data_IF_318211663501
#
_entry.id   IF_318211663501
#
_cell.length_a   1.000
_cell.length_b   1.000
_cell.length_c   1.000
_cell.angle_alpha   90.00
_cell.angle_beta   90.00
_cell.angle_gamma   90.00
#
_symmetry.space_group_name_H-M   'P 1'
#
loop_
_entity.id
_entity.type
_entity.pdbx_description
1 polymer ?
#
# COMPACT_ATOMS: atom_id res chain seq x y z
N UNK A 1 -55.78 -6.61 9.17
CA UNK A 1 -54.90 -7.03 8.02
C UNK A 1 -53.84 -6.68 8.00
N UNK A 2 -52.72 -8.23 7.36
CA UNK A 2 -51.37 -8.77 7.65
C UNK A 2 -50.50 -7.51 7.67
N UNK A 3 -49.28 -7.03 7.96
CA UNK A 3 -48.09 -6.25 7.72
C UNK A 3 -47.66 -6.91 6.61
N UNK A 4 -46.72 -6.37 5.61
CA UNK A 4 -45.92 -6.83 4.46
C UNK A 4 -44.81 -5.85 4.83
N UNK A 5 -43.79 -6.61 5.62
CA UNK A 5 -42.40 -6.02 6.12
C UNK A 5 -41.85 -6.38 4.54
N UNK A 6 -40.93 -5.00 4.07
CA UNK A 6 -40.12 -4.80 3.56
C UNK A 6 -39.19 -4.52 4.14
N UNK A 7 -38.13 -5.72 4.28
CA UNK A 7 -36.80 -6.03 5.03
C UNK A 7 -35.94 -5.98 3.61
N UNK A 8 -35.51 -4.65 2.79
CA UNK A 8 -34.78 -4.91 2.08
C UNK A 8 -33.34 -4.07 1.70
N UNK A 9 -32.48 -3.93 3.04
CA UNK A 9 -31.93 -3.29 3.19
C UNK A 9 -30.51 -3.93 4.19
N UNK A 10 -30.17 -4.86 3.78
CA UNK A 10 -28.69 -5.76 4.67
C UNK A 10 -27.74 -6.47 3.49
N UNK A 11 -27.73 -5.89 2.89
CA UNK A 11 -26.62 -6.88 1.35
C UNK A 11 -25.23 -6.29 1.15
N UNK A 12 -25.16 -4.63 1.07
CA UNK A 12 -23.95 -3.64 0.97
C UNK A 12 -23.07 -4.32 1.71
N UNK A 13 -22.17 -4.35 2.59
CA UNK A 13 -21.51 -4.17 3.88
C UNK A 13 -20.86 -5.07 3.12
N UNK A 14 -20.57 -6.51 2.93
CA UNK A 14 -19.85 -7.69 2.62
C UNK A 14 -19.04 -7.26 1.31
N UNK A 15 -18.59 -6.48 0.49
CA UNK A 15 -17.27 -6.72 -0.37
C UNK A 15 -16.53 -6.10 0.00
N UNK A 16 -16.04 -5.07 0.99
CA UNK A 16 -15.18 -4.09 1.49
C UNK A 16 -14.50 -4.73 1.90
N UNK A 17 -14.64 -5.77 2.59
CA UNK A 17 -13.75 -6.95 3.61
C UNK A 17 -13.07 -7.77 2.36
N UNK A 18 -13.66 -8.07 1.84
CA UNK A 18 -13.40 -9.09 0.33
C UNK A 18 -12.27 -8.71 0.01
N UNK A 19 -12.35 -7.28 -0.60
CA UNK A 19 -11.21 -6.84 -1.16
C UNK A 19 -9.71 -6.43 -0.13
N UNK A 20 -9.83 -5.79 0.59
CA UNK A 20 -8.73 -5.43 1.75
C UNK A 20 -7.94 -7.24 2.08
N UNK A 21 -8.92 -8.24 2.09
CA UNK A 21 -7.97 -9.59 2.55
C UNK A 21 -7.28 -10.05 1.24
N UNK A 22 -7.51 -9.88 0.16
CA UNK A 22 -7.13 -10.36 -0.97
C UNK A 22 -5.85 -9.53 -1.04
N UNK A 23 -5.34 -8.24 -0.78
CA UNK A 23 -4.49 -6.96 -0.95
C UNK A 23 -3.59 -7.95 0.08
N UNK A 24 -3.71 -8.48 1.53
CA UNK A 24 -2.37 -8.90 2.11
C UNK A 24 -1.30 -9.30 1.54
N UNK A 25 -0.29 -8.98 2.07
CA UNK A 25 0.96 -9.38 1.42
C UNK A 25 2.21 -8.33 1.34
N UNK A 26 3.63 -8.96 0.73
CA UNK A 26 4.58 -7.81 0.50
C UNK A 26 4.17 -7.46 -0.94
N UNK A 27 4.59 -6.22 -1.19
CA UNK A 27 4.70 -5.62 -2.46
C UNK A 27 6.08 -5.28 -2.16
N UNK A 28 6.40 -5.28 -3.59
CA UNK A 28 8.11 -4.13 -3.82
C UNK A 28 8.07 -3.68 -5.40
N UNK A 29 8.82 -2.46 -5.21
CA UNK A 29 9.05 -1.86 -6.01
C UNK A 29 11.14 -1.71 -5.87
N UNK A 30 11.46 -2.29 -7.57
CA UNK A 30 13.06 -1.98 -7.51
C UNK A 30 13.34 -1.05 -8.59
N UNK A 31 13.51 -0.19 -8.28
CA UNK A 31 14.39 1.02 -8.68
C UNK A 31 15.97 0.68 -9.24
N UNK A 32 16.49 1.93 -9.59
CA UNK A 32 17.50 2.51 -9.68
C UNK A 32 18.72 2.45 -8.42
N UNK A 33 18.37 3.10 -7.68
CA UNK A 33 18.63 3.62 -6.60
C UNK A 33 18.29 3.20 -5.23
N UNK A 34 16.70 2.34 -5.33
CA UNK A 34 16.33 1.65 -4.08
C UNK A 34 15.84 0.81 -4.34
N UNK A 35 15.10 -0.64 -3.31
CA UNK A 35 14.83 -1.61 -2.99
C UNK A 35 13.45 -0.46 -2.07
N UNK A 36 12.25 -0.62 -2.84
CA UNK A 36 11.32 -0.08 -1.80
C UNK A 36 10.04 -1.27 -1.29
N UNK A 37 9.77 -1.41 -0.63
CA UNK A 37 8.87 -2.46 0.02
C UNK A 37 7.31 -2.25 0.67
N UNK A 38 6.67 -2.91 0.44
CA UNK A 38 5.34 -2.43 1.22
C UNK A 38 4.69 -3.72 1.65
N UNK A 39 4.06 -3.53 3.14
CA UNK A 39 3.82 -5.35 3.43
C UNK A 39 2.32 -4.65 4.18
N UNK A 40 1.42 -5.32 3.72
CA UNK A 40 -0.37 -5.07 3.98
C UNK A 40 -0.30 -6.04 4.91
N UNK A 41 -0.62 -5.83 6.27
CA UNK A 41 -1.13 -6.91 7.54
C UNK A 41 -2.43 -6.39 7.78
N UNK A 42 -3.57 -7.49 8.06
CA UNK A 42 -4.87 -6.40 8.58
C UNK A 42 -4.77 -4.91 8.20
N UNK A 43 -4.87 -4.14 9.47
CA UNK A 43 -5.48 -2.35 8.90
C UNK A 43 -4.14 -1.96 9.13
N UNK A 44 -2.80 -2.31 8.85
CA UNK A 44 -1.51 -1.87 8.76
C UNK A 44 -0.39 -2.05 8.22
N UNK A 45 0.09 -1.18 7.60
CA UNK A 45 1.20 -1.19 6.65
C UNK A 45 2.39 -1.26 7.55
N UNK A 46 3.76 -2.07 6.43
CA UNK A 46 5.06 -1.44 7.11
C UNK A 46 5.77 -0.93 5.70
N UNK A 47 6.29 -0.51 5.19
CA UNK A 47 7.16 0.11 4.48
C UNK A 47 8.65 0.53 4.71
N UNK A 48 9.41 0.14 4.25
CA UNK A 48 10.54 0.00 4.12
C UNK A 48 11.74 0.08 2.83
N UNK A 49 12.63 1.07 3.12
CA UNK A 49 13.54 1.58 1.70
C UNK A 49 14.88 0.83 1.94
N UNK A 50 15.54 0.14 1.34
CA UNK A 50 16.84 -0.20 1.23
C UNK A 50 17.75 0.84 0.24
N UNK A 51 19.17 0.86 0.34
CA UNK A 51 19.65 1.15 -0.75
C UNK A 51 19.79 -0.40 -1.52
N UNK A 52 20.41 -0.01 -2.49
CA UNK A 52 21.28 -1.11 -3.45
C UNK A 52 22.42 -2.26 -2.81
N UNK A 53 22.85 -1.90 -1.60
CA UNK A 53 23.51 -2.70 -1.08
C UNK A 53 22.41 -3.73 0.33
N UNK A 54 20.90 -3.69 0.30
CA UNK A 54 20.31 -4.21 1.18
C UNK A 54 20.36 -3.25 2.40
N UNK A 55 21.18 -1.87 2.69
CA UNK A 55 21.00 -1.39 3.90
C UNK A 55 19.85 -0.78 4.10
N UNK A 56 18.69 -1.34 5.08
CA UNK A 56 18.17 -0.44 5.77
C UNK A 56 18.24 0.74 5.80
N UNK A 57 17.18 2.01 4.83
CA UNK A 57 17.60 3.00 4.51
C UNK A 57 16.40 3.99 5.54
N UNK A 58 15.25 3.36 5.32
CA UNK A 58 13.97 3.93 6.19
C UNK A 58 12.73 2.89 6.77
N UNK A 59 12.43 3.18 8.01
CA UNK A 59 11.16 2.25 8.08
C UNK A 59 10.21 3.01 8.54
N UNK A 60 8.74 3.03 8.30
CA UNK A 60 7.68 3.35 9.17
C UNK A 60 6.04 2.44 8.85
N UNK A 61 5.54 2.49 9.54
CA UNK A 61 4.37 1.85 10.10
C UNK A 61 3.62 2.69 10.34
N UNK A 62 2.00 2.35 9.57
CA UNK A 62 0.95 3.11 10.00
C UNK A 62 -0.63 2.29 9.45
N UNK A 63 -1.40 3.04 9.19
CA UNK A 63 -3.09 2.70 9.32
C UNK A 63 -2.89 2.75 7.48
N UNK A 64 -3.51 1.74 6.78
CA UNK A 64 -4.37 1.71 5.11
C UNK A 64 -5.85 1.26 5.64
N UNK A 65 -6.52 2.12 4.18
CA UNK A 65 -7.58 1.57 3.98
C UNK A 65 -8.06 1.49 2.44
N UNK A 66 -9.36 0.62 2.01
CA UNK A 66 -9.11 0.60 0.74
C UNK A 66 -10.85 1.23 0.36
N UNK A 67 -10.95 1.63 -0.31
CA UNK A 67 -11.77 2.45 -1.34
C UNK A 67 -11.94 2.07 -2.60
N UNK A 68 -13.32 1.58 -2.98
CA UNK A 68 -13.35 0.72 -4.34
C UNK A 68 -11.88 0.10 -4.71
N UNK A 69 -11.04 0.64 -6.19
CA UNK A 69 -9.88 0.14 -5.90
C UNK A 69 -8.54 0.69 -6.21
N UNK A 70 -8.94 1.52 -4.84
CA UNK A 70 -7.74 2.48 -4.43
C UNK A 70 -7.31 2.15 -2.93
N UNK A 71 -5.97 2.04 -2.67
CA UNK A 71 -5.73 2.05 -1.36
C UNK A 71 -4.84 3.38 -0.87
N UNK A 72 -5.33 3.49 0.40
CA UNK A 72 -5.14 4.86 1.21
C UNK A 72 -4.01 4.45 2.13
N UNK A 73 -2.89 5.33 2.06
CA UNK A 73 -1.96 4.94 3.13
C UNK A 73 -1.78 5.94 3.93
N UNK A 74 -1.66 6.30 5.39
CA UNK A 74 -1.61 7.03 6.29
C UNK A 74 0.22 7.39 6.20
N UNK A 75 0.29 8.53 6.17
CA UNK A 75 1.68 8.96 6.95
C UNK A 75 2.80 8.07 5.52
N UNK A 76 2.51 7.87 4.84
CA UNK A 76 3.59 7.13 3.76
C UNK A 76 4.56 8.53 3.18
N UNK A 77 5.66 7.54 3.18
CA UNK A 77 6.77 8.87 2.69
C UNK A 77 7.36 7.96 0.98
N UNK A 78 7.16 8.94 0.68
CA UNK A 78 7.10 9.38 -1.29
C UNK A 78 8.74 9.58 -1.41
N UNK A 79 9.33 8.32 -2.04
CA UNK A 79 10.92 8.45 -1.86
C UNK A 79 11.24 9.00 -4.08
N UNK A 80 10.48 8.23 -4.70
CA UNK A 80 10.38 8.35 -6.10
C UNK A 80 11.55 7.82 -6.32
N UNK A 81 11.95 6.41 -5.90
CA UNK A 81 13.23 6.06 -6.46
C UNK A 81 14.72 6.97 -6.05
N UNK A 82 14.50 8.17 -4.93
CA UNK A 82 15.47 9.01 -4.98
C UNK A 82 16.78 8.51 -4.43
N UNK A 83 17.90 8.79 -4.02
CA UNK A 83 18.89 7.94 -3.29
C UNK A 83 18.30 8.22 -1.93
N UNK A 84 18.65 7.93 -1.13
CA UNK A 84 19.07 8.41 0.60
C UNK A 84 20.43 8.53 1.15
N UNK A 85 21.28 9.32 1.47
CA UNK A 85 22.37 9.05 1.76
C UNK A 85 22.83 8.59 2.81
N UNK A 86 21.91 9.23 4.04
CA UNK A 86 21.78 8.67 5.20
C UNK A 86 20.62 7.65 5.29
N UNK A 87 20.71 6.79 6.35
CA UNK A 87 19.32 6.33 7.53
C UNK A 87 18.47 7.36 7.74
N UNK A 88 17.18 7.58 7.48
CA UNK A 88 16.31 8.84 7.83
C UNK A 88 15.55 7.96 9.26
N UNK A 89 15.89 8.72 10.10
CA UNK A 89 15.21 8.47 11.39
C UNK A 89 13.82 8.84 11.54
N UNK A 90 13.12 8.18 12.11
CA UNK A 90 11.39 8.54 11.81
C UNK A 90 11.08 9.97 12.73
N UNK A 91 12.15 10.61 13.54
CA UNK A 91 11.99 11.76 13.53
C UNK A 91 12.08 12.65 12.21
N UNK A 92 12.69 12.70 11.78
CA UNK A 92 13.62 13.38 10.85
C UNK A 92 12.33 13.03 9.36
N UNK A 93 11.78 11.88 9.02
CA UNK A 93 10.80 11.35 8.11
C UNK A 93 9.44 12.60 8.31
N UNK A 94 9.09 12.52 9.71
CA UNK A 94 7.79 12.82 9.72
C UNK A 94 7.55 14.09 9.46
N UNK A 95 8.28 15.14 8.91
CA UNK A 95 7.62 16.45 8.08
C UNK A 95 7.64 15.98 6.49
N UNK A 96 7.67 15.28 6.27
CA UNK A 96 7.73 14.38 4.61
C UNK A 96 6.61 13.67 4.55
N UNK A 97 6.26 12.69 5.52
CA UNK A 97 4.96 12.05 5.56
C UNK A 97 3.26 12.81 4.87
N UNK A 98 3.18 11.65 4.37
CA UNK A 98 1.49 12.57 3.54
C UNK A 98 0.48 10.93 3.41
N UNK A 99 -0.81 11.63 3.56
CA UNK A 99 -1.67 10.55 3.13
C UNK A 99 -1.59 10.76 1.62
N UNK A 100 -1.19 9.23 0.87
CA UNK A 100 -1.67 9.25 -0.27
C UNK A 100 -2.55 7.96 -0.70
N UNK A 101 -3.06 7.90 -1.93
CA UNK A 101 -3.87 7.14 -2.47
C UNK A 101 -3.43 6.78 -3.95
N UNK A 102 -3.40 5.56 -4.16
CA UNK A 102 -3.63 4.33 -4.91
C UNK A 102 -4.05 3.98 -5.59
N UNK A 103 -4.13 3.83 -7.21
CA UNK A 103 -4.89 2.82 -7.84
C UNK A 103 -4.66 1.52 -7.58
N UNK A 104 -4.97 0.48 -7.84
CA UNK A 104 -4.58 -1.16 -7.50
C UNK A 104 -5.79 -1.45 -8.69
N UNK A 105 -4.58 -2.50 -9.06
CA UNK A 105 -5.25 -3.25 -10.14
C UNK A 105 -4.59 -4.74 -10.93
N UNK A 106 -4.83 -5.38 -11.26
CA UNK A 106 -4.67 -6.72 -11.74
C UNK A 106 -3.93 -7.18 -13.05
N UNK A 107 -2.89 -7.33 -13.70
CA UNK A 107 -2.13 -7.71 -14.99
C UNK A 107 -1.34 -8.57 -14.58
N UNK A 108 -1.80 -9.71 -15.53
CA UNK A 108 -1.36 -11.04 -15.99
C UNK A 108 -1.45 -12.01 -14.44
N UNK A 109 -2.15 -11.81 -13.98
CA UNK A 109 -2.63 -12.17 -11.88
C UNK A 109 -1.37 -11.76 -11.33
N UNK A 110 -0.98 -10.74 -11.39
CA UNK A 110 0.06 -9.71 -10.51
C UNK A 110 -0.87 -8.90 -10.00
N UNK A 111 -0.68 -8.63 -9.01
CA UNK A 111 -1.26 -7.72 -7.83
C UNK A 111 -0.54 -5.92 -7.69
N UNK A 112 -0.85 -5.10 -8.54
CA UNK A 112 -0.22 -3.93 -8.55
C UNK A 112 -0.69 -3.10 -7.78
N UNK A 113 0.53 -2.14 -7.29
CA UNK A 113 -0.12 -0.51 -6.64
C UNK A 113 0.60 0.42 -7.34
N UNK A 114 -0.14 0.96 -7.91
CA UNK A 114 0.79 2.29 -8.96
C UNK A 114 0.86 3.37 -8.58
N UNK A 115 2.08 3.79 -8.00
CA UNK A 115 2.79 4.68 -6.67
C UNK A 115 2.87 6.16 -7.94
N UNK A 116 3.41 6.00 -8.71
CA UNK A 116 3.68 6.79 -10.03
C UNK A 116 4.05 6.40 -10.91
N UNK A 117 2.86 6.72 -12.27
CA UNK A 117 2.67 6.44 -13.41
C UNK A 117 3.64 6.99 -14.28
N UNK A 118 3.82 8.04 -14.50
CA UNK A 118 5.02 9.02 -14.71
C UNK A 118 6.65 8.30 -14.90
N UNK A 119 7.09 7.88 -13.36
CA UNK A 119 8.07 7.23 -13.04
C UNK A 119 8.00 5.91 -13.30
N UNK A 120 7.12 5.04 -13.67
CA UNK A 120 6.61 3.83 -13.86
C UNK A 120 7.02 3.26 -12.60
N UNK A 121 6.79 3.68 -11.40
CA UNK A 121 6.88 3.38 -10.10
C UNK A 121 5.66 2.56 -9.58
N UNK A 122 5.62 0.73 -10.10
CA UNK A 122 4.70 -0.15 -10.05
C UNK A 122 5.12 -0.99 -8.67
N UNK A 123 4.18 -1.15 -7.60
CA UNK A 123 4.60 -2.10 -6.43
C UNK A 123 3.64 -3.42 -6.65
N UNK A 124 4.78 -4.35 -6.65
CA UNK A 124 4.17 -5.73 -7.35
C UNK A 124 4.19 -6.58 -6.16
N UNK A 125 2.90 -7.33 -6.20
CA UNK A 125 2.90 -8.02 -4.58
C UNK A 125 4.23 -9.57 -5.14
N UNK A 126 5.14 -9.48 -4.03
CA UNK A 126 6.07 -10.79 -4.31
C UNK A 126 4.72 -12.18 -4.26
N UNK A 127 5.49 -12.93 -5.00
CA UNK A 127 4.75 -14.26 -4.46
C UNK A 127 5.32 -14.86 -3.35
N UNK A 128 4.69 -15.27 -2.29
CA UNK A 128 4.90 -16.48 -1.12
C UNK A 128 4.97 -17.70 -2.06
N UNK A 129 6.58 -17.94 -2.18
CA UNK A 129 6.92 -19.22 -2.35
C UNK A 129 6.65 -20.22 -0.99
#
# INVERSE_FOLDING_TARGET
>A
MRKIMFSILGSIIMMSCAAKKSLLGSYSFKGENIIDTLILKNDIYIHKIYNKDLKLMYQGEDQWTMEGDRITLLRFYNNEDNELEEPLSNKDAEKFLMITSFPVYKQNSETIIEVNSDENILYKKTSTR
#
